data_IF_905754531505
#
_entry.id   IF_905754531505
#
_cell.length_a   1.000
_cell.length_b   1.000
_cell.length_c   1.000
_cell.angle_alpha   90.00
_cell.angle_beta   90.00
_cell.angle_gamma   90.00
#
_symmetry.space_group_name_H-M   'P 1'
#
loop_
_entity.id
_entity.type
_entity.pdbx_description
1 polymer ?
#
# COMPACT_ATOMS: atom_id res chain seq x y z
N UNK A 1 -10.31 4.14 -13.97
CA UNK A 1 -10.45 5.86 -14.20
C UNK A 1 -8.82 6.23 -15.09
N UNK A 2 -9.75 6.97 -16.41
CA UNK A 2 -8.52 6.71 -16.99
C UNK A 2 -7.58 7.97 -16.63
N UNK A 3 -6.59 8.53 -16.83
CA UNK A 3 -5.86 9.42 -16.30
C UNK A 3 -5.46 9.69 -14.88
N UNK A 4 -5.98 9.39 -14.08
CA UNK A 4 -5.52 9.70 -12.70
C UNK A 4 -4.06 8.71 -11.97
N UNK A 5 -4.10 7.37 -13.22
CA UNK A 5 -3.17 6.79 -12.52
C UNK A 5 -1.47 7.24 -13.20
N UNK A 6 -1.56 7.66 -14.77
CA UNK A 6 -0.22 7.90 -15.49
C UNK A 6 -0.14 9.34 -14.94
N UNK A 7 -0.50 10.15 -14.37
CA UNK A 7 -0.48 11.24 -13.65
C UNK A 7 0.38 11.14 -12.39
N UNK A 8 -0.07 10.23 -11.35
CA UNK A 8 0.26 9.52 -10.16
C UNK A 8 1.94 8.77 -10.54
N UNK A 9 2.13 8.24 -11.49
CA UNK A 9 3.71 7.42 -12.18
C UNK A 9 4.06 8.53 -12.34
N UNK A 10 4.19 9.84 -12.83
CA UNK A 10 4.50 10.85 -13.41
C UNK A 10 5.20 11.27 -12.28
N UNK A 11 4.29 11.84 -11.39
CA UNK A 11 4.84 12.80 -9.88
C UNK A 11 5.69 11.75 -8.95
N UNK A 12 5.45 10.28 -8.97
CA UNK A 12 6.17 9.60 -8.46
C UNK A 12 7.42 9.51 -8.60
N UNK A 13 7.82 9.09 -9.87
CA UNK A 13 9.17 9.42 -10.81
C UNK A 13 9.60 10.75 -10.42
N UNK A 14 9.07 11.64 -10.96
CA UNK A 14 10.23 12.98 -10.51
C UNK A 14 10.44 13.02 -8.99
N UNK A 15 9.86 12.88 -7.89
CA UNK A 15 9.72 12.99 -6.79
C UNK A 15 11.14 11.51 -6.54
N UNK A 16 11.38 10.55 -7.15
CA UNK A 16 12.14 9.91 -6.49
C UNK A 16 13.28 10.20 -7.50
N UNK A 17 13.26 10.61 -8.40
CA UNK A 17 15.05 11.23 -9.49
C UNK A 17 15.24 12.66 -8.16
N UNK A 18 14.54 13.69 -7.66
CA UNK A 18 14.65 14.39 -7.07
C UNK A 18 15.15 13.86 -5.77
N UNK A 19 14.86 12.87 -4.95
CA UNK A 19 15.37 12.16 -3.59
C UNK A 19 16.85 11.51 -3.93
N UNK A 20 17.19 10.85 -5.54
CA UNK A 20 18.55 10.07 -5.66
C UNK A 20 18.04 8.45 -5.75
N UNK A 21 16.56 8.51 -6.04
CA UNK A 21 16.14 7.09 -5.15
C UNK A 21 15.53 6.02 -6.16
N UNK A 22 16.10 4.92 -6.57
CA UNK A 22 15.72 4.06 -7.50
C UNK A 22 13.96 3.88 -7.48
N UNK A 23 13.98 3.55 -8.68
CA UNK A 23 11.96 3.99 -8.70
C UNK A 23 11.58 2.62 -9.48
N UNK A 24 10.78 1.50 -8.91
CA UNK A 24 10.57 0.35 -10.29
C UNK A 24 8.74 0.83 -10.27
N UNK A 25 8.09 0.05 -11.19
CA UNK A 25 7.14 0.65 -12.04
C UNK A 25 6.28 -1.19 -12.24
N UNK A 26 5.48 -1.72 -11.71
CA UNK A 26 4.56 -2.76 -12.13
C UNK A 26 3.56 -2.76 -12.45
N UNK A 27 2.47 -3.07 -13.68
CA UNK A 27 1.77 -2.68 -13.89
C UNK A 27 0.65 -4.68 -13.43
N UNK A 28 -0.04 -4.38 -12.91
CA UNK A 28 -1.49 -5.60 -13.01
C UNK A 28 -1.74 -6.09 -14.53
N UNK A 29 -1.40 -5.67 -15.29
CA UNK A 29 -1.79 -6.47 -16.92
C UNK A 29 -0.47 -7.13 -17.07
N UNK A 30 0.71 -6.52 -16.92
CA UNK A 30 1.74 -7.11 -17.35
C UNK A 30 2.25 -8.98 -16.38
N UNK A 31 1.91 -8.45 -15.03
CA UNK A 31 2.10 -9.60 -14.11
C UNK A 31 1.06 -9.98 -13.49
N UNK A 32 -0.06 -10.04 -13.58
CA UNK A 32 -1.34 -10.63 -13.15
C UNK A 32 -2.27 -10.96 -14.71
N UNK A 33 -2.41 -10.50 -16.06
CA UNK A 33 -2.50 -10.83 -17.29
C UNK A 33 -4.13 -10.10 -16.66
N UNK A 34 -4.46 -9.27 -16.30
CA UNK A 34 -5.79 -8.45 -15.78
C UNK A 34 -5.22 -6.97 -15.24
N UNK A 35 -6.00 -5.99 -15.71
CA UNK A 35 -6.77 -5.26 -15.54
C UNK A 35 -7.26 -4.99 -14.40
N UNK A 36 -7.48 -3.20 -14.11
CA UNK A 36 -8.43 -3.35 -12.83
C UNK A 36 -9.71 -3.40 -13.61
N UNK A 37 -9.57 -2.53 -14.68
CA UNK A 37 -10.77 -2.19 -15.14
C UNK A 37 -11.50 -3.21 -15.94
N UNK A 38 -10.60 -4.11 -16.31
CA UNK A 38 -11.49 -5.59 -16.76
C UNK A 38 -12.07 -6.53 -15.79
N UNK A 39 -11.38 -6.45 -14.62
CA UNK A 39 -11.96 -7.19 -13.52
C UNK A 39 -13.17 -6.91 -12.85
N UNK A 40 -12.99 -5.49 -13.22
CA UNK A 40 -14.57 -4.60 -12.74
C UNK A 40 -15.62 -5.03 -13.32
N UNK A 41 -15.44 -4.60 -15.01
CA UNK A 41 -16.05 -5.34 -15.33
C UNK A 41 -16.86 -6.87 -15.55
N UNK A 42 -16.03 -7.73 -15.23
CA UNK A 42 -16.37 -9.20 -15.06
C UNK A 42 -16.53 -9.42 -14.30
N UNK A 43 -16.32 -9.36 -12.72
CA UNK A 43 -16.44 -9.53 -11.34
C UNK A 43 -17.12 -8.23 -10.54
N UNK A 44 -18.88 -8.90 -10.36
CA UNK A 44 -19.39 -7.68 -9.66
C UNK A 44 -19.77 -8.18 -8.09
N UNK A 45 -19.65 -9.21 -7.27
CA UNK A 45 -19.48 -9.92 -6.62
C UNK A 45 -18.88 -9.04 -5.55
N UNK A 46 -17.98 -8.46 -5.82
CA UNK A 46 -17.11 -7.73 -4.98
C UNK A 46 -16.48 -6.31 -5.42
N UNK A 47 -16.59 -5.08 -4.45
CA UNK A 47 -16.36 -4.16 -5.11
C UNK A 47 -14.87 -4.05 -5.46
N UNK A 48 -14.65 -3.34 -6.89
CA UNK A 48 -13.10 -3.00 -7.19
C UNK A 48 -11.91 -2.55 -6.22
N UNK A 49 -12.11 -2.03 -4.99
CA UNK A 49 -11.49 -1.66 -3.85
C UNK A 49 -11.45 -3.17 -3.18
N UNK A 50 -12.10 -3.75 -3.07
CA UNK A 50 -11.91 -5.57 -2.13
C UNK A 50 -10.84 -5.58 -3.23
N UNK A 51 -10.61 -5.89 -4.25
CA UNK A 51 -9.75 -6.90 -5.21
C UNK A 51 -8.35 -6.27 -6.02
N UNK A 52 -8.42 -4.61 -5.88
CA UNK A 52 -7.18 -4.01 -5.90
C UNK A 52 -6.36 -3.91 -4.43
N UNK A 53 -7.22 -4.34 -3.29
CA UNK A 53 -6.10 -4.31 -2.31
C UNK A 53 -5.46 -5.76 -1.94
N UNK A 54 -6.06 -6.57 -2.59
CA UNK A 54 -5.59 -7.97 -2.54
C UNK A 54 -4.61 -7.99 -3.07
N UNK A 55 -4.42 -7.60 -4.85
CA UNK A 55 -3.63 -7.99 -5.48
C UNK A 55 -2.30 -6.47 -5.49
N UNK A 56 -2.97 -5.75 -4.94
CA UNK A 56 -1.42 -4.54 -4.09
C UNK A 56 -1.11 -5.30 -3.24
N UNK A 57 -1.23 -6.14 -2.39
CA UNK A 57 -0.14 -6.69 -1.17
C UNK A 57 0.18 -7.88 -1.81
N UNK A 58 -0.23 -8.90 -2.73
CA UNK A 58 0.48 -9.53 -3.65
C UNK A 58 1.33 -9.37 -4.16
N UNK A 59 0.64 -8.36 -4.95
CA UNK A 59 2.41 -7.99 -6.18
C UNK A 59 3.34 -7.12 -5.08
N UNK A 60 3.21 -6.46 -4.26
CA UNK A 60 4.53 -5.91 -3.16
C UNK A 60 4.99 -7.09 -2.84
N UNK A 61 4.72 -8.02 -1.89
CA UNK A 61 5.34 -9.07 -1.50
C UNK A 61 6.12 -10.01 -2.71
N UNK A 62 5.44 -10.28 -3.50
CA UNK A 62 6.34 -11.07 -4.61
C UNK A 62 7.46 -10.17 -5.21
N UNK A 63 7.05 -9.28 -5.10
CA UNK A 63 8.20 -8.35 -5.66
C UNK A 63 8.97 -8.01 -4.90
N UNK A 64 8.81 -7.48 -3.35
CA UNK A 64 10.11 -7.69 -2.60
C UNK A 64 11.13 -8.60 -2.92
N UNK A 65 10.49 -10.07 -2.64
CA UNK A 65 11.05 -11.03 -2.37
C UNK A 65 11.94 -11.52 -3.89
N UNK A 66 11.21 -11.08 -5.40
CA UNK A 66 12.20 -11.14 -6.23
C UNK A 66 13.65 -10.00 -6.17
N UNK A 67 13.00 -9.33 -5.57
CA UNK A 67 14.23 -7.85 -5.23
C UNK A 67 15.25 -8.70 -4.38
N UNK A 68 14.93 -9.48 -3.01
CA UNK A 68 15.61 -9.54 -2.56
C UNK A 68 15.63 -9.04 -0.97
N UNK A 69 14.49 -7.86 -0.73
CA UNK A 69 14.10 -6.96 0.19
C UNK A 69 14.00 -7.66 1.54
N UNK A 70 14.51 -7.30 2.55
CA UNK A 70 14.20 -7.97 3.83
C UNK A 70 13.06 -7.29 4.53
N UNK A 71 12.25 -6.38 4.22
CA UNK A 71 11.60 -5.12 4.64
C UNK A 71 10.69 -4.61 3.71
N UNK A 72 9.67 -3.98 3.82
CA UNK A 72 8.47 -3.54 2.78
C UNK A 72 7.73 -1.80 4.09
N UNK A 73 8.58 -0.79 3.46
CA UNK A 73 7.77 -0.04 4.29
C UNK A 73 6.94 0.92 3.60
N UNK A 74 6.02 0.87 4.49
CA UNK A 74 4.36 1.64 3.93
C UNK A 74 4.26 3.29 4.23
N UNK A 75 3.48 3.73 3.93
CA UNK A 75 3.25 5.33 4.48
C UNK A 75 2.05 5.58 5.33
N UNK A 76 1.83 4.63 6.02
CA UNK A 76 0.56 4.75 6.96
C UNK A 76 1.18 5.67 7.77
N UNK A 77 0.20 6.43 8.01
CA UNK A 77 0.35 8.02 9.69
C UNK A 77 -0.47 7.33 10.27
N UNK A 78 -0.43 8.20 11.71
CA UNK A 78 -0.99 8.08 12.78
C UNK A 78 -3.09 7.91 13.03
N UNK A 79 -3.41 9.15 11.46
CA UNK A 79 -4.97 9.18 11.56
C UNK A 79 -5.04 7.97 10.95
N UNK A 80 -4.34 7.37 9.70
CA UNK A 80 -5.03 5.91 9.04
C UNK A 80 -4.57 4.62 9.99
N UNK A 81 -4.31 4.76 10.91
CA UNK A 81 -4.13 3.71 11.95
C UNK A 81 -5.23 3.76 13.19
N UNK A 82 -5.68 4.85 13.62
CA UNK A 82 -6.69 5.20 14.54
C UNK A 82 -7.72 4.87 13.77
N UNK A 83 -8.44 5.37 12.56
CA UNK A 83 -9.38 5.33 11.70
C UNK A 83 -9.46 4.28 11.57
N UNK A 84 -7.77 3.02 10.89
CA UNK A 84 -8.55 1.92 10.50
C UNK A 84 -8.75 1.00 12.39
N UNK A 85 -8.61 1.28 13.50
CA UNK A 85 -8.84 0.93 15.13
C UNK A 85 -10.34 0.91 14.95
N UNK A 86 -10.92 2.34 15.05
CA UNK A 86 -11.99 3.01 15.16
C UNK A 86 -12.93 2.35 14.06
N UNK A 87 -12.83 2.36 12.60
CA UNK A 87 -13.56 1.34 12.18
C UNK A 87 -13.99 -0.64 12.48
N UNK A 88 -13.18 -0.41 12.76
CA UNK A 88 -12.79 -1.77 13.33
C UNK A 88 -13.53 -2.51 14.82
N UNK A 89 -13.43 -1.46 15.81
CA UNK A 89 -14.33 -1.02 16.96
C UNK A 89 -15.68 -1.43 16.55
N UNK A 90 -16.49 -0.27 15.69
CA UNK A 90 -17.62 0.22 15.42
C UNK A 90 -18.22 -1.01 14.76
N UNK A 91 -17.27 -2.05 14.03
CA UNK A 91 -17.98 -3.49 13.48
C UNK A 91 -18.06 -4.30 14.45
N UNK A 92 -17.53 -3.91 15.87
CA UNK A 92 -17.56 -5.43 16.12
C UNK A 92 -16.55 -6.50 15.80
N UNK A 93 -15.63 -6.09 15.33
CA UNK A 93 -14.70 -7.06 14.57
C UNK A 93 -13.11 -7.12 15.13
N UNK A 94 -13.67 -8.17 16.35
CA UNK A 94 -12.53 -7.96 17.21
C UNK A 94 -11.10 -9.02 16.70
N UNK A 95 -11.48 -9.91 15.83
CA UNK A 95 -10.61 -10.56 14.48
C UNK A 95 -9.87 -9.33 14.51
N UNK A 96 -9.99 -8.98 13.79
CA UNK A 96 -9.18 -7.54 12.93
C UNK A 96 -8.03 -6.75 14.26
N UNK A 97 -8.40 -6.72 15.00
CA UNK A 97 -7.56 -6.23 15.80
C UNK A 97 -6.56 -6.56 16.04
N UNK A 98 -6.06 -7.78 16.46
CA UNK A 98 -4.79 -8.78 16.13
C UNK A 98 -4.07 -8.72 15.29
N UNK A 99 -4.74 -8.13 14.26
CA UNK A 99 -3.77 -8.13 12.85
C UNK A 99 -3.63 -6.57 12.86
N UNK A 100 -3.84 -5.21 13.40
CA UNK A 100 -3.79 -3.82 13.00
C UNK A 100 -2.17 -3.36 13.77
N UNK A 101 -1.56 -4.44 13.62
CA UNK A 101 0.12 -4.39 14.77
C UNK A 101 1.24 -3.23 13.80
N UNK A 102 1.91 -3.11 14.62
CA UNK A 102 3.24 -2.38 13.85
C UNK A 102 4.23 -3.14 13.24
N UNK A 103 4.44 -4.33 13.02
CA UNK A 103 4.79 -5.50 12.75
C UNK A 103 3.75 -6.52 12.56
N UNK A 104 3.85 -7.50 11.05
CA UNK A 104 2.94 -8.41 10.82
C UNK A 104 4.33 -9.60 11.22
N UNK A 105 3.98 -10.11 12.10
CA UNK A 105 4.79 -11.83 12.25
C UNK A 105 4.19 -13.16 11.66
N UNK A 106 4.53 -12.93 10.53
CA UNK A 106 4.32 -14.19 9.47
C UNK A 106 5.08 -15.01 9.62
N UNK A 107 5.16 -16.00 10.58
CA UNK A 107 5.62 -16.94 10.41
C UNK A 107 6.42 -18.32 9.29
N UNK A 108 5.32 -17.98 8.00
CA UNK A 108 5.86 -18.79 7.40
C UNK A 108 7.00 -18.54 6.25
N UNK A 109 7.83 -17.70 6.49
CA UNK A 109 9.41 -17.26 5.07
C UNK A 109 9.04 -16.42 4.41
N UNK A 110 7.85 -16.87 3.94
CA UNK A 110 7.27 -16.33 2.41
C UNK A 110 6.57 -15.20 2.52
N UNK A 111 6.66 -14.49 3.38
CA UNK A 111 5.96 -13.17 3.58
C UNK A 111 6.84 -12.43 3.33
N UNK A 112 7.35 -10.85 3.27
CA UNK A 112 8.54 -10.00 3.92
C UNK A 112 7.74 -8.99 4.75
N UNK A 113 8.16 -8.65 6.00
CA UNK A 113 7.76 -8.21 7.14
C UNK A 113 7.78 -6.75 6.72
N UNK A 114 6.30 -5.72 6.97
CA UNK A 114 5.86 -4.74 6.59
C UNK A 114 6.45 -3.90 7.95
N UNK A 115 6.84 -2.61 7.67
CA UNK A 115 6.96 -1.87 8.41
C UNK A 115 5.97 -0.40 8.34
N UNK A 116 5.59 0.41 9.39
CA UNK A 116 5.18 1.39 9.20
C UNK A 116 5.85 2.80 10.07
N UNK A 117 7.05 3.23 9.51
CA UNK A 117 7.90 4.59 9.76
C UNK A 117 7.16 5.60 10.57
N UNK A 118 5.61 5.78 9.62
CA UNK A 118 5.28 7.19 10.43
C UNK A 118 4.13 7.07 11.02
N UNK A 119 3.97 5.45 12.03
CA UNK A 119 2.89 5.51 12.46
C UNK A 119 2.76 5.96 13.77
N UNK A 120 3.63 6.86 14.36
CA UNK A 120 3.37 8.29 15.71
C UNK A 120 2.70 9.32 14.80
N UNK A 121 3.02 9.87 13.13
CA UNK A 121 3.17 10.99 12.71
C UNK A 121 1.79 11.51 12.67
N UNK A 122 1.29 12.34 12.99
CA UNK A 122 -0.08 12.75 12.44
C UNK A 122 -0.20 13.36 10.88
N UNK A 123 -1.25 13.03 10.09
CA UNK A 123 -1.21 13.50 8.77
C UNK A 123 -0.95 14.84 8.38
N UNK A 124 -1.05 15.94 9.64
CA UNK A 124 -0.66 17.26 9.30
C UNK A 124 0.42 17.24 9.54
N UNK A 125 1.33 16.93 10.58
CA UNK A 125 2.70 16.88 10.25
C UNK A 125 3.30 16.47 9.23
N UNK A 126 2.58 15.23 8.68
CA UNK A 126 3.18 15.14 7.13
C UNK A 126 2.72 16.23 6.19
N UNK A 127 1.87 16.46 5.96
CA UNK A 127 1.90 17.88 5.28
C UNK A 127 2.91 18.82 5.32
N UNK A 128 3.44 19.43 7.00
CA UNK A 128 4.04 20.08 6.88
C UNK A 128 5.48 19.59 6.11
N UNK A 129 5.98 18.35 6.11
CA UNK A 129 7.42 17.96 6.25
C UNK A 129 7.24 18.04 4.88
N UNK A 130 6.47 17.50 3.99
CA UNK A 130 6.17 17.57 2.57
C UNK A 130 6.09 19.17 2.06
N UNK A 131 5.76 20.19 2.35
CA UNK A 131 6.39 21.43 1.97
C UNK A 131 7.81 21.87 2.24
N UNK A 132 8.62 21.39 3.34
CA UNK A 132 9.56 21.33 3.16
C UNK A 132 11.30 20.65 2.15
N UNK A 133 10.12 20.05 1.77
CA UNK A 133 11.12 18.96 0.66
C UNK A 133 10.57 19.45 -0.75
N UNK A 134 10.05 20.06 -0.99
CA UNK A 134 9.29 20.84 -2.25
C UNK A 134 10.05 22.13 -2.44
#
# INVERSE_FOLDING_TARGET
MKGYRDKTIEIVKKNCKLLGIESKVYSFKKELGHSMDEIAKRERKLSPCSYCGVFRRYLLNKKTRELGCNKVAMGHNLDDEVQTILMNFLRGDIYRFGRTGSYYLYSDGRFVPRIKPLREVPEKEMLFMLFRII
#
